data_IF_626053640223
#
_entry.id   IF_626053640223
#
_cell.length_a   1.000
_cell.length_b   1.000
_cell.length_c   1.000
_cell.angle_alpha   90.00
_cell.angle_beta   90.00
_cell.angle_gamma   90.00
#
_symmetry.space_group_name_H-M   'P 1'
#
loop_
_entity.id
_entity.type
_entity.pdbx_description
1 polymer ?
#
# COMPACT_ATOMS: atom_id res chain seq x y z
N UNK A 1 -19.56 36.81 15.47
CA UNK A 1 -19.48 36.23 13.98
C UNK A 1 -18.76 35.09 13.80
N UNK A 2 -19.19 34.20 13.34
CA UNK A 2 -19.50 32.82 13.27
C UNK A 2 -18.39 32.78 12.14
N UNK A 3 -17.15 32.16 12.56
CA UNK A 3 -16.44 31.21 11.96
C UNK A 3 -17.06 29.68 10.76
N UNK A 4 -17.21 30.37 9.24
CA UNK A 4 -17.02 29.15 8.61
C UNK A 4 -15.68 28.16 8.56
N UNK A 5 -15.64 26.98 9.43
CA UNK A 5 -14.56 25.73 9.11
C UNK A 5 -14.85 25.74 8.13
N UNK A 6 -13.41 26.04 6.80
CA UNK A 6 -13.46 25.43 6.05
C UNK A 6 -13.14 23.96 5.75
N UNK A 7 -13.36 23.47 4.78
CA UNK A 7 -12.89 21.89 4.36
C UNK A 7 -11.17 21.98 4.03
N UNK A 8 -10.38 22.12 4.78
CA UNK A 8 -9.18 22.20 4.39
C UNK A 8 -8.29 20.43 4.49
N UNK A 9 -7.83 20.66 3.51
CA UNK A 9 -6.81 19.80 3.47
C UNK A 9 -6.15 18.69 4.92
N UNK A 10 -6.04 17.49 4.36
CA UNK A 10 -4.84 16.28 5.26
C UNK A 10 -5.07 16.63 6.43
N UNK A 11 -5.45 16.19 7.51
CA UNK A 11 -5.60 16.44 9.25
C UNK A 11 -4.88 15.33 9.04
N UNK A 12 -3.23 15.58 9.15
CA UNK A 12 -2.32 14.99 10.26
C UNK A 12 -2.90 14.81 11.65
N UNK A 13 -3.64 13.40 12.05
CA UNK A 13 -4.31 13.58 12.87
C UNK A 13 -3.49 13.51 14.58
N UNK A 14 -2.45 13.22 14.64
CA UNK A 14 -1.50 13.23 15.98
C UNK A 14 0.12 13.17 15.59
N UNK A 15 0.55 13.92 16.23
CA UNK A 15 2.36 13.68 15.92
C UNK A 15 2.79 14.24 17.66
N UNK A 16 3.95 13.49 18.44
CA UNK A 16 4.62 13.35 19.61
C UNK A 16 5.82 12.66 19.48
N UNK A 17 6.16 13.01 20.57
CA UNK A 17 7.74 12.57 20.38
C UNK A 17 8.36 11.02 20.31
N UNK A 18 6.83 10.69 20.33
CA UNK A 18 7.05 8.78 20.24
C UNK A 18 6.70 8.42 18.95
N UNK A 19 5.70 9.59 17.93
CA UNK A 19 4.86 9.05 16.58
C UNK A 19 4.18 10.26 16.39
N UNK A 20 3.56 9.41 14.79
CA UNK A 20 2.50 10.00 14.17
C UNK A 20 1.39 8.83 14.07
N UNK A 21 0.14 9.43 13.33
CA UNK A 21 -0.85 9.19 13.25
C UNK A 21 -1.24 9.62 11.67
N UNK A 22 -1.74 9.03 10.48
CA UNK A 22 -2.09 9.88 9.12
C UNK A 22 -3.05 8.87 9.34
N UNK A 23 -4.40 9.71 9.64
CA UNK A 23 -5.51 9.24 8.92
C UNK A 23 -6.69 9.71 7.52
N UNK A 24 -6.62 9.42 7.42
CA UNK A 24 -7.70 9.54 5.72
C UNK A 24 -9.23 8.71 5.86
N UNK A 25 -10.34 9.66 4.87
CA UNK A 25 -11.78 9.07 4.83
C UNK A 25 -11.60 10.03 3.14
N UNK A 26 -11.93 8.86 2.49
CA UNK A 26 -12.47 9.38 0.79
C UNK A 26 -14.02 8.45 0.72
N UNK A 27 -14.57 8.90 -0.42
CA UNK A 27 -15.84 8.37 -0.59
C UNK A 27 -15.54 8.07 -2.27
N UNK A 28 -15.36 6.68 -2.81
CA UNK A 28 -15.08 6.36 -3.82
C UNK A 28 -16.22 5.89 -4.40
N UNK A 29 -17.16 5.99 -5.84
CA UNK A 29 -17.47 5.74 -6.19
C UNK A 29 -17.84 4.55 -7.40
N UNK A 30 -17.31 3.71 -6.26
CA UNK A 30 -17.14 2.21 -6.79
C UNK A 30 -17.52 1.33 -5.77
N UNK A 31 -18.14 -0.11 -5.77
CA UNK A 31 -18.65 -1.27 -5.05
C UNK A 31 -16.99 -1.35 -4.02
N UNK A 32 -17.20 -1.92 -2.76
CA UNK A 32 -15.92 -2.23 -1.79
C UNK A 32 -14.84 -3.50 -2.54
N UNK A 33 -15.70 -4.50 -3.13
CA UNK A 33 -14.82 -5.11 -3.34
C UNK A 33 -14.31 -4.35 -4.98
N UNK A 34 -14.38 -3.74 -5.91
CA UNK A 34 -13.76 -3.19 -6.54
C UNK A 34 -12.37 -2.03 -6.24
N UNK A 35 -12.91 -1.68 -5.21
CA UNK A 35 -11.73 -0.84 -4.33
C UNK A 35 -10.56 -1.65 -3.85
N UNK A 36 -11.30 -2.80 -3.31
CA UNK A 36 -10.65 -4.00 -2.57
C UNK A 36 -9.42 -4.69 -3.68
N UNK A 37 -9.98 -4.72 -4.48
CA UNK A 37 -9.57 -5.65 -5.76
C UNK A 37 -8.10 -4.37 -6.54
N UNK A 38 -8.66 -3.12 -7.12
CA UNK A 38 -7.40 -2.25 -6.83
C UNK A 38 -6.23 -1.60 -5.87
N UNK A 39 -6.43 -2.10 -4.57
CA UNK A 39 -5.74 -2.16 -3.86
C UNK A 39 -4.71 -3.21 -3.83
N UNK A 40 -5.11 -4.28 -4.23
CA UNK A 40 -4.16 -6.11 -4.10
C UNK A 40 -3.70 -5.99 -5.04
N UNK A 41 -4.43 -6.42 -6.16
CA UNK A 41 -4.10 -6.78 -7.37
C UNK A 41 -3.69 -5.63 -8.65
N UNK A 42 -4.14 -4.27 -8.28
CA UNK A 42 -3.51 -3.38 -9.36
C UNK A 42 -2.79 -2.08 -8.68
N UNK A 43 -2.03 -2.74 -7.38
CA UNK A 43 -1.52 -1.58 -7.11
C UNK A 43 -0.40 -0.43 -7.89
N UNK A 44 0.41 -1.31 -9.05
CA UNK A 44 1.31 -1.10 -9.96
C UNK A 44 0.57 -0.13 -10.98
N UNK A 45 -0.68 -0.18 -11.21
CA UNK A 45 -1.83 0.89 -11.94
C UNK A 45 -1.74 1.66 -11.81
N UNK A 46 -1.65 2.46 -10.64
CA UNK A 46 -2.21 3.44 -9.88
C UNK A 46 -1.42 4.32 -9.21
N UNK A 47 -0.43 3.68 -8.08
CA UNK A 47 0.79 3.69 -7.75
C UNK A 47 1.58 5.28 -7.92
N UNK A 48 2.24 6.11 -7.50
CA UNK A 48 2.86 7.06 -8.89
C UNK A 48 4.38 6.49 -8.60
N UNK A 49 4.92 6.78 -9.90
CA UNK A 49 6.50 5.73 -9.87
C UNK A 49 7.24 6.66 -9.42
N UNK A 50 7.24 7.88 -8.94
CA UNK A 50 8.02 8.67 -8.37
C UNK A 50 8.09 8.31 -6.98
N UNK A 51 7.13 7.75 -6.47
CA UNK A 51 7.41 6.67 -4.89
C UNK A 51 7.67 5.41 -4.81
N UNK A 52 8.69 5.17 -6.03
CA UNK A 52 9.21 4.13 -5.42
C UNK A 52 10.82 3.68 -5.34
N UNK A 53 11.29 2.60 -5.39
CA UNK A 53 12.56 2.75 -5.89
C UNK A 53 13.06 2.55 -6.81
N UNK A 54 12.39 1.63 -7.48
CA UNK A 54 12.55 1.19 -9.19
C UNK A 54 12.27 2.46 -10.05
N UNK A 55 11.83 2.92 -9.53
CA UNK A 55 10.94 4.39 -10.44
C UNK A 55 9.78 4.12 -11.40
N UNK A 56 9.77 2.60 -11.48
CA UNK A 56 8.50 1.97 -11.62
C UNK A 56 7.36 1.45 -10.64
N UNK A 57 6.10 1.44 -11.10
CA UNK A 57 5.27 1.40 -10.20
C UNK A 57 4.87 -0.48 -10.48
N UNK A 58 4.47 -0.77 -11.74
CA UNK A 58 4.49 -2.21 -12.14
C UNK A 58 5.80 -3.42 -11.27
N UNK A 59 6.45 -2.60 -10.79
CA UNK A 59 6.86 -3.62 -9.76
C UNK A 59 6.41 -3.95 -8.71
N UNK A 60 5.50 -2.97 -8.05
CA UNK A 60 4.40 -3.53 -6.91
C UNK A 60 4.01 -4.43 -6.95
N UNK A 61 3.80 -5.32 -5.74
CA UNK A 61 2.75 -6.28 -5.78
C UNK A 61 2.81 -6.67 -4.14
N UNK A 62 1.76 -7.53 -4.09
CA UNK A 62 1.02 -8.33 -2.76
C UNK A 62 1.81 -9.55 -2.52
N UNK A 63 1.96 -10.01 -3.47
CA UNK A 63 2.41 -11.63 -3.94
C UNK A 63 4.15 -11.74 -3.87
N UNK A 64 5.15 -11.27 -3.41
CA UNK A 64 5.92 -11.43 -2.68
C UNK A 64 6.48 -12.40 -1.58
N UNK A 65 6.80 -13.95 -2.12
CA UNK A 65 7.10 -14.86 -1.62
C UNK A 65 8.48 -14.31 -1.29
N UNK A 66 9.01 -14.73 -0.26
CA UNK A 66 11.03 -14.20 0.48
C UNK A 66 11.03 -15.70 -0.64
N UNK A 67 11.07 -16.87 -0.51
CA UNK A 67 11.79 -17.56 -1.44
C UNK A 67 12.10 -17.11 -3.08
N UNK A 68 11.36 -16.38 -3.28
CA UNK A 68 11.88 -15.79 -5.16
C UNK A 68 13.15 -14.91 -4.87
N UNK A 69 13.25 -14.43 -3.91
CA UNK A 69 14.30 -12.73 -3.73
C UNK A 69 15.75 -13.52 -4.22
N UNK A 70 15.45 -14.85 -4.05
CA UNK A 70 16.85 -15.70 -3.83
C UNK A 70 16.87 -15.90 -5.21
N UNK A 71 17.45 -15.38 -6.10
CA UNK A 71 18.59 -16.11 -7.30
C UNK A 71 18.83 -17.59 -7.13
N UNK A 72 18.55 -18.68 -7.01
CA UNK A 72 19.85 -19.80 -7.58
C UNK A 72 21.11 -19.28 -7.98
N UNK A 73 21.72 -19.04 -7.38
CA UNK A 73 23.26 -18.82 -7.60
C UNK A 73 24.07 -19.16 -9.15
N UNK A 74 24.15 -18.56 -9.85
CA UNK A 74 24.02 -19.37 -11.31
C UNK A 74 25.04 -20.62 -11.06
N UNK A 75 24.55 -21.83 -11.15
CA UNK A 75 25.35 -23.01 -10.68
C UNK A 75 24.74 -24.05 -10.57
N UNK A 76 23.20 -23.93 -10.39
CA UNK A 76 21.96 -25.24 -10.31
C UNK A 76 21.70 -26.04 -11.54
N UNK A 77 22.08 -26.97 -11.96
CA UNK A 77 21.74 -27.82 -13.19
C UNK A 77 20.43 -28.11 -13.03
N UNK A 78 19.83 -28.12 -14.31
CA UNK A 78 18.37 -28.34 -14.34
C UNK A 78 17.90 -30.01 -13.90
N UNK A 79 17.63 -30.00 -12.97
CA UNK A 79 17.30 -31.25 -12.31
C UNK A 79 17.49 -31.79 -11.00
N UNK A 80 17.62 -30.93 -9.98
CA UNK A 80 17.16 -31.37 -8.83
C UNK A 80 15.37 -31.34 -8.72
N UNK A 81 14.79 -32.47 -7.95
CA UNK A 81 13.84 -32.74 -7.64
C UNK A 81 13.06 -32.22 -6.46
N UNK A 82 12.11 -31.18 -6.84
CA UNK A 82 11.88 -30.42 -5.23
C UNK A 82 10.68 -31.98 -5.22
N UNK A 83 11.16 -31.94 -4.01
CA UNK A 83 9.97 -32.99 -2.71
C UNK A 83 8.62 -32.88 -2.88
N UNK A 84 7.70 -33.03 -3.69
CA UNK A 84 6.58 -33.40 -2.93
C UNK A 84 5.64 -33.22 -1.92
N UNK A 85 6.18 -31.48 -1.81
CA UNK A 85 5.02 -31.10 -0.97
C UNK A 85 4.05 -30.39 -1.89
N UNK A 86 4.06 -30.02 -3.17
CA UNK A 86 3.29 -28.73 -4.05
C UNK A 86 1.56 -28.63 -4.12
N UNK A 87 1.78 -30.36 -3.85
CA UNK A 87 0.53 -30.87 -4.49
C UNK A 87 -0.78 -31.50 -3.86
N UNK A 88 -1.09 -30.01 -2.78
CA UNK A 88 -1.89 -30.41 -1.72
C UNK A 88 -2.76 -29.35 -1.66
N UNK A 89 -1.96 -28.15 -2.32
CA UNK A 89 -3.02 -26.36 -1.89
C UNK A 89 -2.90 -25.89 -3.28
N UNK A 90 -3.98 -26.42 -4.81
CA UNK A 90 -4.79 -25.09 -5.42
C UNK A 90 -5.48 -24.39 -4.92
N UNK A 91 -4.73 -23.71 -4.28
CA UNK A 91 -5.68 -22.16 -3.58
C UNK A 91 -4.81 -20.93 -3.90
N UNK A 92 -5.74 -19.75 -4.08
CA UNK A 92 -5.97 -18.65 -4.52
C UNK A 92 -4.72 -17.95 -4.26
N UNK A 93 -3.97 -16.96 -4.72
CA UNK A 93 -2.68 -15.99 -4.57
C UNK A 93 -3.00 -15.96 -2.74
N UNK A 94 -2.12 -16.03 -2.04
CA UNK A 94 -1.97 -15.47 -0.80
C UNK A 94 -1.73 -13.93 -1.08
N UNK A 95 -1.70 -13.22 -0.51
CA UNK A 95 -1.34 -11.45 0.34
C UNK A 95 -1.00 -11.88 1.19
N UNK A 96 0.81 -11.70 1.01
CA UNK A 96 1.78 -11.54 1.81
C UNK A 96 2.64 -10.65 2.39
N UNK A 97 2.65 -9.72 1.44
CA UNK A 97 3.64 -8.53 1.80
C UNK A 97 3.57 -7.37 0.51
N UNK A 98 3.45 -6.04 0.97
CA UNK A 98 3.42 -4.90 -0.08
C UNK A 98 5.00 -5.35 -0.35
N UNK A 99 5.30 -5.57 -1.48
CA UNK A 99 6.90 -5.26 -2.39
C UNK A 99 6.95 -4.54 -3.51
N UNK A 100 8.06 -4.55 -3.71
CA UNK A 100 8.98 -3.80 -5.09
C UNK A 100 9.75 -5.25 -5.57
N UNK A 101 9.66 -5.35 -6.70
CA UNK A 101 11.11 -6.36 -7.36
C UNK A 101 10.98 -6.07 -8.68
N UNK A 102 12.33 -5.79 -9.07
CA UNK A 102 12.04 -5.01 -10.71
C UNK A 102 13.01 -6.24 -11.25
N UNK A 103 13.87 -7.41 -10.98
CA UNK A 103 13.97 -8.22 -11.57
C UNK A 103 15.61 -8.49 -11.64
N UNK A 104 16.38 -7.08 -11.47
CA UNK A 104 17.29 -6.78 -11.98
C UNK A 104 18.56 -6.92 -10.43
N UNK A 105 17.92 -7.35 -9.23
CA UNK A 105 18.18 -7.59 -8.00
C UNK A 105 17.83 -6.40 -7.07
N UNK A 106 16.88 -5.83 -8.32
CA UNK A 106 16.59 -5.00 -6.43
C UNK A 106 15.36 -5.26 -6.11
N UNK A 107 15.45 -5.72 -4.74
CA UNK A 107 13.89 -5.99 -4.20
C UNK A 107 14.10 -5.65 -2.93
N UNK A 108 12.24 -4.67 -2.59
CA UNK A 108 12.21 -3.99 -1.63
C UNK A 108 10.51 -4.59 -0.61
N UNK A 109 11.05 -4.97 0.00
CA UNK A 109 9.68 -5.38 1.02
C UNK A 109 9.28 -4.09 2.02
N UNK A 110 7.96 -3.32 1.46
CA UNK A 110 7.79 -2.46 2.01
C UNK A 110 6.66 -2.29 3.33
N UNK A 111 5.78 -3.72 3.27
CA UNK A 111 5.06 -4.32 4.36
C UNK A 111 4.38 -5.42 4.53
N UNK A 112 4.21 -5.76 5.62
CA UNK A 112 3.45 -7.72 5.75
C UNK A 112 2.27 -7.53 5.64
N UNK A 113 1.29 -8.07 5.22
CA UNK A 113 -0.02 -8.39 5.48
C UNK A 113 -0.49 -9.32 6.68
N UNK A 114 -0.87 -8.26 8.10
CA UNK A 114 -1.05 -9.06 9.13
C UNK A 114 -2.52 -8.98 9.24
N UNK A 115 -3.09 -8.95 8.28
CA UNK A 115 -5.20 -9.38 8.36
C UNK A 115 -5.40 -8.82 6.95
N UNK A 116 -6.24 -9.78 6.46
CA UNK A 116 -7.13 -9.31 5.83
C UNK A 116 -8.45 -9.87 5.14
N UNK A 117 -9.61 -9.41 4.90
CA UNK A 117 -10.77 -9.61 5.18
C UNK A 117 -11.47 -8.96 3.82
N UNK A 118 -11.53 -9.60 2.55
CA UNK A 118 -12.23 -9.27 1.23
C UNK A 118 -13.30 -9.01 1.27
N UNK A 119 -13.62 -7.80 0.98
CA UNK A 119 -14.12 -6.67 0.90
C UNK A 119 -13.69 -5.74 1.71
N UNK A 120 -14.04 -6.19 2.82
CA UNK A 120 -14.03 -5.14 4.08
C UNK A 120 -12.49 -4.34 4.73
N UNK A 121 -11.24 -5.30 4.55
CA UNK A 121 -10.24 -4.76 5.51
C UNK A 121 -9.09 -5.33 5.15
N UNK A 122 -7.99 -4.62 4.90
CA UNK A 122 -6.48 -4.79 4.94
C UNK A 122 -6.10 -4.19 5.90
N UNK A 123 -4.91 -4.71 6.80
CA UNK A 123 -3.81 -4.38 7.83
C UNK A 123 -2.62 -4.92 7.03
N UNK A 124 -1.73 -4.02 7.36
CA UNK A 124 -0.08 -3.98 7.18
C UNK A 124 0.65 -3.43 8.14
N UNK A 125 1.61 -4.46 8.54
CA UNK A 125 2.73 -3.80 9.40
C UNK A 125 4.17 -3.48 8.22
N UNK A 126 5.04 -2.48 8.84
CA UNK A 126 6.00 -2.00 8.20
C UNK A 126 6.42 -0.56 8.19
N UNK A 127 7.31 -0.03 7.67
CA UNK A 127 7.55 1.10 6.80
C UNK A 127 7.81 1.52 5.76
N UNK A 128 7.79 2.59 4.73
CA UNK A 128 7.43 2.95 3.64
C UNK A 128 8.38 3.97 3.54
N UNK A 129 9.35 3.97 2.15
CA UNK A 129 10.12 4.39 2.10
C UNK A 129 11.00 4.94 2.75
N UNK A 130 11.56 6.09 3.25
CA UNK A 130 12.28 6.85 4.41
C UNK A 130 12.24 6.19 5.74
N UNK A 131 11.27 5.68 5.92
CA UNK A 131 11.21 4.75 7.21
C UNK A 131 11.70 4.03 7.88
N UNK A 132 12.21 3.24 6.43
CA UNK A 132 12.68 1.75 6.55
C UNK A 132 13.69 1.98 7.52
N UNK A 133 14.75 2.41 6.95
CA UNK A 133 16.16 2.88 8.11
C UNK A 133 15.84 3.13 9.27
N UNK A 134 14.63 3.42 9.63
CA UNK A 134 14.75 4.28 10.85
C UNK A 134 14.39 3.23 12.03
N UNK A 135 14.10 1.67 11.35
CA UNK A 135 13.27 0.98 12.93
C UNK A 135 12.49 1.67 13.27
N UNK A 136 11.18 1.52 12.60
CA UNK A 136 9.91 2.27 12.98
C UNK A 136 9.34 0.80 13.39
N UNK A 137 8.43 1.16 14.42
CA UNK A 137 7.16 0.24 14.12
C UNK A 137 5.69 0.96 13.30
N UNK A 138 5.35 0.58 12.35
CA UNK A 138 4.05 1.19 11.49
C UNK A 138 2.86 -0.26 11.38
N UNK A 139 2.07 0.14 11.37
CA UNK A 139 0.50 -0.20 11.30
C UNK A 139 -0.17 0.40 10.33
N UNK A 140 -0.73 0.13 9.45
CA UNK A 140 -1.22 1.02 7.96
C UNK A 140 -3.09 0.05 8.05
N UNK A 141 -4.03 0.43 8.23
CA UNK A 141 -5.55 -0.23 8.16
C UNK A 141 -5.58 0.33 6.52
N UNK A 142 -6.91 -0.10 6.02
CA UNK A 142 -7.91 -0.06 4.98
C UNK A 142 -8.62 -0.26 5.61
N UNK A 143 -9.84 0.19 5.54
CA UNK A 143 -11.15 -0.06 6.55
C UNK A 143 -11.99 0.34 4.82
N UNK A 144 -12.56 -0.48 4.26
CA UNK A 144 -13.80 -0.83 3.06
C UNK A 144 -15.32 -0.40 3.70
N UNK A 145 -16.24 0.46 3.58
CA UNK A 145 -17.54 0.16 4.23
C UNK A 145 -18.46 0.28 2.67
N UNK A 146 -19.47 -0.07 2.58
CA UNK A 146 -20.42 -0.12 1.79
C UNK A 146 -21.13 1.20 1.62
N UNK A 147 -21.52 1.87 0.77
CA UNK A 147 -22.63 3.22 0.80
C UNK A 147 -23.27 3.08 -0.36
N UNK A 148 -24.64 3.95 0.05
CA UNK A 148 -25.02 4.41 -0.97
C UNK A 148 -24.67 4.64 -2.17
N UNK A 149 -23.50 5.74 -2.09
CA UNK A 149 -22.67 6.07 -2.96
C UNK A 149 -21.49 5.38 -3.63
N UNK A 150 -21.19 4.51 -3.17
CA UNK A 150 -20.48 3.60 -3.67
C UNK A 150 -19.48 3.27 -2.05
N UNK A 151 -18.36 3.07 -1.86
CA UNK A 151 -17.13 3.14 -1.02
C UNK A 151 -16.76 3.63 -0.27
N UNK A 152 -16.94 3.98 1.18
CA UNK A 152 -16.11 4.80 2.31
C UNK A 152 -15.03 3.91 2.80
N UNK A 153 -13.64 4.66 2.38
CA UNK A 153 -12.39 4.41 2.38
C UNK A 153 -12.40 5.13 4.02
N UNK A 154 -11.56 4.58 4.60
CA UNK A 154 -11.09 4.69 5.74
C UNK A 154 -9.92 4.18 5.95
N UNK A 155 -8.77 5.30 5.87
CA UNK A 155 -7.51 4.95 6.22
C UNK A 155 -6.96 5.31 7.23
N UNK A 156 -5.72 4.69 7.82
CA UNK A 156 -4.95 5.38 9.39
C UNK A 156 -3.44 4.41 8.77
N UNK A 157 -3.01 5.34 9.25
CA UNK A 157 -1.00 4.45 9.44
C UNK A 157 -0.38 5.16 10.24
N UNK A 158 -0.34 4.42 11.48
CA UNK A 158 -0.07 4.77 12.56
C UNK A 158 1.49 5.08 12.29
N UNK A 159 2.66 5.23 12.84
CA UNK A 159 4.44 5.06 13.08
C UNK A 159 5.12 5.52 14.01
N UNK A 160 5.24 4.44 14.75
CA UNK A 160 6.33 4.77 16.35
C UNK A 160 7.88 4.34 15.78
N UNK A 161 8.25 4.94 16.45
CA UNK A 161 10.30 5.22 16.37
C UNK A 161 10.68 6.50 16.98
N UNK A 162 12.34 6.38 17.06
CA UNK A 162 12.61 7.12 17.68
C UNK A 162 12.95 8.28 16.65
N UNK A 163 12.92 9.67 16.48
CA UNK A 163 12.98 10.61 15.96
C UNK A 163 11.65 10.92 14.82
N UNK A 164 11.00 10.29 14.40
CA UNK A 164 10.47 9.78 13.85
C UNK A 164 9.35 11.33 13.11
N UNK A 165 8.61 11.93 14.17
CA UNK A 165 7.64 13.09 14.03
C UNK A 165 8.17 14.54 12.82
N UNK A 166 8.88 14.40 12.91
CA UNK A 166 9.81 15.09 11.40
C UNK A 166 9.16 14.79 10.01
N UNK A 167 9.19 13.60 10.16
CA UNK A 167 8.76 12.98 8.75
C UNK A 167 6.85 12.22 8.81
N UNK A 168 6.40 13.17 9.65
CA UNK A 168 4.85 12.96 9.16
C UNK A 168 4.39 14.04 8.70
N UNK A 169 4.65 14.92 8.56
CA UNK A 169 3.61 15.60 7.01
C UNK A 169 4.31 15.62 5.69
N UNK A 170 5.43 14.85 5.95
CA UNK A 170 6.16 14.94 4.12
C UNK A 170 4.81 13.35 3.87
N UNK A 171 5.15 12.11 5.10
CA UNK A 171 4.96 11.17 4.75
C UNK A 171 3.33 11.32 4.36
N UNK A 172 2.15 11.70 5.62
CA UNK A 172 0.95 12.06 4.98
C UNK A 172 0.13 12.46 3.52
N UNK A 173 1.38 13.58 3.00
CA UNK A 173 0.73 14.16 1.79
C UNK A 173 1.55 12.87 0.78
N UNK A 174 2.17 12.23 1.24
CA UNK A 174 2.84 11.16 -0.13
C UNK A 174 0.97 9.78 0.31
N UNK A 175 0.90 9.64 1.62
CA UNK A 175 -0.17 8.92 1.96
C UNK A 175 -1.70 9.32 0.87
N UNK A 176 -1.89 10.77 1.01
CA UNK A 176 -3.19 11.40 0.66
C UNK A 176 -2.99 11.01 -1.11
N UNK A 177 -1.77 11.51 -1.75
CA UNK A 177 -1.59 11.79 -2.77
C UNK A 177 -1.86 10.25 -3.65
N UNK A 178 -1.68 9.36 -2.73
CA UNK A 178 -1.69 7.79 -3.93
C UNK A 178 -3.34 7.54 -3.39
N UNK A 179 -3.77 8.00 -2.33
CA UNK A 179 -5.42 7.50 -2.24
C UNK A 179 -6.03 8.19 -3.06
N UNK A 180 -5.82 9.59 -3.79
CA UNK A 180 -6.47 10.46 -4.68
C UNK A 180 -6.26 9.46 -5.73
N UNK A 181 -5.05 8.71 -6.07
CA UNK A 181 -4.43 8.37 -7.39
C UNK A 181 -5.48 6.97 -7.43
N UNK A 182 -5.36 5.82 -6.51
CA UNK A 182 -6.32 5.11 -6.23
C UNK A 182 -7.94 5.44 -6.45
N UNK A 183 -8.36 6.75 -5.73
CA UNK A 183 -9.48 6.88 -6.36
C UNK A 183 -10.28 7.23 -8.03
N UNK A 184 -9.04 8.15 -8.42
CA UNK A 184 -9.23 8.33 -9.89
C UNK A 184 -8.89 7.19 -10.90
N UNK A 185 -7.85 6.36 -10.04
CA UNK A 185 -8.02 4.89 -11.28
C UNK A 185 -9.65 3.86 -11.06
N UNK A 186 -10.02 3.93 -9.88
CA UNK A 186 -11.18 2.81 -9.98
C UNK A 186 -12.28 3.56 -10.54
N UNK A 187 -12.62 5.21 -10.46
CA UNK A 187 -13.87 6.08 -10.65
C UNK A 187 -13.38 5.94 -12.52
N UNK A 188 -12.29 6.49 -13.21
CA UNK A 188 -12.50 6.56 -14.28
C UNK A 188 -11.12 5.68 -14.91
N UNK A 189 -10.13 4.71 -14.42
CA UNK A 189 -9.27 4.21 -15.45
C UNK A 189 -8.07 4.87 -15.30
N UNK A 190 -8.06 5.90 -15.11
CA UNK A 190 -6.51 6.45 -14.78
C UNK A 190 -6.30 7.65 -13.40
N UNK A 191 -4.93 7.16 -12.67
CA UNK A 191 -4.67 7.50 -11.42
C UNK A 191 -4.46 9.07 -11.67
N UNK A 192 -4.52 9.77 -12.93
CA UNK A 192 -3.65 11.41 -13.34
C UNK A 192 -5.16 11.82 -12.96
N UNK A 193 -5.08 13.36 -12.34
CA UNK A 193 -5.68 14.13 -12.61
C UNK A 193 -6.29 14.79 -13.88
N UNK A 194 -7.88 14.37 -14.39
CA UNK A 194 -8.31 15.19 -15.56
C UNK A 194 -7.69 16.27 -15.57
N UNK A 195 -7.01 15.90 -16.82
CA UNK A 195 -6.41 17.40 -17.91
C UNK A 195 -6.89 17.09 -18.85
N UNK A 196 -8.12 18.43 -19.16
CA UNK A 196 -8.69 18.95 -19.86
C UNK A 196 -7.66 19.64 -21.32
N UNK A 197 -7.53 19.27 -22.26
CA UNK A 197 -5.82 19.85 -22.58
C UNK A 197 -6.30 21.11 -23.48
#
# INVERSE_FOLDING_TARGET
MAWLAQPGLAEVTEADEHGFISVHKLHIKAPPARVFEALVEEIGLWWDPAHTYSGDAANLSFDCQTRRCLKPTSGQSPGAEVDSWDNLVPRSRKLVALCEDSGDGLFVRHMTVDFVQPPQALRLSGGLGPLQPLGVAGSMTFDLEETEAGTKLSYRYRVNGRNVTSWAEPVDRVQLGQLERLRRYVEAGSPKPYSPD
#
